data_IF_168374808130
#
_entry.id   IF_168374808130
#
_cell.length_a   1.000
_cell.length_b   1.000
_cell.length_c   1.000
_cell.angle_alpha   90.00
_cell.angle_beta   90.00
_cell.angle_gamma   90.00
#
_symmetry.space_group_name_H-M   'P 1'
#
loop_
_entity.id
_entity.type
_entity.pdbx_description
1 polymer ?
#
# COMPACT_ATOMS: atom_id res chain seq x y z
N UNK A 1 -21.94 -6.25 7.11
CA UNK A 1 -22.10 -6.36 5.63
C UNK A 1 -21.63 -4.05 5.58
N UNK A 2 -20.75 -3.92 4.99
CA UNK A 2 -21.08 -2.17 3.66
C UNK A 2 -19.73 -1.41 4.66
N UNK A 3 -18.99 -1.55 5.21
CA UNK A 3 -17.72 -0.23 4.88
C UNK A 3 -17.11 -0.42 3.76
N UNK A 4 -16.53 -2.14 3.43
CA UNK A 4 -15.64 -1.90 2.46
C UNK A 4 -15.54 -1.20 1.04
N UNK A 5 -17.17 -0.96 1.16
CA UNK A 5 -17.68 -0.55 -0.81
C UNK A 5 -17.07 1.01 -1.21
N UNK A 6 -17.42 1.40 0.54
CA UNK A 6 -17.02 3.30 0.28
C UNK A 6 -15.70 3.51 -0.50
N UNK A 7 -14.71 3.20 0.36
CA UNK A 7 -13.36 3.76 0.06
C UNK A 7 -13.36 3.36 -1.23
N UNK A 8 -13.61 2.03 -1.93
CA UNK A 8 -13.53 1.91 -3.30
C UNK A 8 -14.19 2.70 -4.15
N UNK A 9 -15.55 3.01 -3.54
CA UNK A 9 -16.32 3.79 -4.51
C UNK A 9 -15.65 5.66 -4.58
N UNK A 10 -15.30 5.51 -3.72
CA UNK A 10 -15.60 7.49 -3.31
C UNK A 10 -13.93 7.30 -4.26
N UNK A 11 -13.00 6.36 -4.21
CA UNK A 11 -11.68 6.48 -5.05
C UNK A 11 -11.73 6.17 -6.68
N UNK A 12 -11.98 5.37 -6.91
CA UNK A 12 -12.92 5.40 -8.31
C UNK A 12 -13.61 6.25 -9.03
N UNK A 13 -14.56 6.39 -7.71
CA UNK A 13 -16.03 7.59 -8.57
C UNK A 13 -14.86 8.92 -8.26
N UNK A 14 -14.12 8.90 -7.76
CA UNK A 14 -13.50 10.89 -7.82
C UNK A 14 -12.45 10.89 -8.91
N UNK A 15 -11.39 9.68 -9.16
CA UNK A 15 -10.83 9.84 -10.57
C UNK A 15 -11.35 9.45 -11.53
N UNK A 16 -12.41 9.04 -11.73
CA UNK A 16 -13.40 8.63 -12.57
C UNK A 16 -14.25 9.61 -13.11
N UNK A 17 -15.06 10.63 -12.18
CA UNK A 17 -16.02 11.46 -12.61
C UNK A 17 -15.85 12.32 -12.41
N UNK A 18 -14.95 12.91 -11.56
CA UNK A 18 -14.23 13.66 -11.22
C UNK A 18 -12.61 14.60 -11.52
N UNK A 19 -11.76 13.66 -11.86
CA UNK A 19 -10.53 13.92 -12.78
C UNK A 19 -10.57 13.34 -14.66
N UNK A 20 -11.95 12.55 -14.98
CA UNK A 20 -11.94 11.97 -15.82
C UNK A 20 -10.54 11.10 -16.53
N UNK A 21 -9.91 10.15 -15.17
CA UNK A 21 -9.18 9.10 -15.48
C UNK A 21 -9.77 7.47 -15.57
N UNK A 22 -9.80 7.35 -16.80
CA UNK A 22 -10.76 5.93 -17.28
C UNK A 22 -9.50 4.91 -17.24
N UNK A 23 -8.15 4.49 -17.82
CA UNK A 23 -7.55 4.00 -17.28
C UNK A 23 -6.95 3.40 -15.72
N UNK A 24 -6.89 2.18 -15.54
CA UNK A 24 -7.01 1.78 -14.34
C UNK A 24 -5.14 2.07 -13.81
N UNK A 25 -4.50 2.03 -15.23
CA UNK A 25 -3.09 2.06 -14.71
C UNK A 25 -2.81 3.23 -14.13
N UNK A 26 -3.27 4.65 -15.16
CA UNK A 26 -2.92 5.62 -14.26
C UNK A 26 -3.81 5.74 -12.76
N UNK A 27 -4.75 5.15 -12.75
CA UNK A 27 -5.48 4.92 -11.18
C UNK A 27 -4.33 4.81 -10.42
N UNK A 28 -3.67 3.25 -10.82
CA UNK A 28 -2.94 2.45 -9.98
C UNK A 28 -1.39 3.75 -9.80
N UNK A 29 -1.03 4.21 -10.42
CA UNK A 29 -0.02 5.15 -10.75
C UNK A 29 -0.43 6.82 -9.45
N UNK A 30 -1.12 7.00 -9.58
CA UNK A 30 -1.70 8.01 -8.41
C UNK A 30 -2.00 7.90 -7.28
N UNK A 31 -2.80 6.46 -7.36
CA UNK A 31 -3.05 6.03 -5.97
C UNK A 31 -1.23 5.71 -5.41
N UNK A 32 -0.42 5.22 -5.67
CA UNK A 32 0.90 5.54 -5.21
C UNK A 32 1.28 6.94 -4.77
N UNK A 33 1.23 7.64 -5.71
CA UNK A 33 2.12 8.61 -5.36
C UNK A 33 0.67 9.66 -4.54
N UNK A 34 -0.08 9.53 -4.64
CA UNK A 34 -0.76 10.27 -3.49
C UNK A 34 -0.85 9.54 -2.31
N UNK A 35 -0.06 8.20 -2.23
CA UNK A 35 0.02 7.89 -1.01
C UNK A 35 1.43 7.56 -0.02
N UNK A 36 2.54 8.53 -1.48
CA UNK A 36 3.79 9.05 -0.38
C UNK A 36 3.20 10.55 -0.25
N UNK A 37 2.07 11.48 -0.72
CA UNK A 37 1.85 12.44 0.31
C UNK A 37 1.32 12.15 1.47
N UNK A 38 0.69 11.15 1.47
CA UNK A 38 0.02 11.16 2.83
C UNK A 38 1.05 10.68 3.55
N UNK A 39 1.81 9.75 3.89
CA UNK A 39 3.05 9.38 4.17
C UNK A 39 3.92 10.21 4.79
N UNK A 40 3.98 11.12 4.09
CA UNK A 40 4.80 12.32 4.15
C UNK A 40 3.87 13.62 5.41
N UNK A 41 2.73 13.43 5.50
CA UNK A 41 2.12 14.33 6.17
C UNK A 41 2.45 13.46 7.77
N UNK A 42 2.70 12.42 7.73
CA UNK A 42 2.56 12.01 8.73
C UNK A 42 4.40 12.26 10.15
N UNK A 43 5.09 12.97 9.12
CA UNK A 43 6.35 12.80 9.83
C UNK A 43 6.12 14.38 10.88
N UNK A 44 5.36 15.29 10.71
CA UNK A 44 4.65 15.93 11.43
C UNK A 44 3.99 15.46 12.68
N UNK A 45 3.70 14.46 12.70
CA UNK A 45 2.91 13.77 14.25
C UNK A 45 3.94 13.65 15.21
N UNK A 46 3.68 13.92 16.75
CA UNK A 46 4.51 13.49 17.87
C UNK A 46 4.86 12.17 17.62
N UNK A 47 5.80 11.89 18.79
CA UNK A 47 6.72 10.62 18.67
C UNK A 47 5.14 9.22 19.35
N UNK A 48 4.56 9.88 20.33
CA UNK A 48 3.65 9.39 20.94
C UNK A 48 2.54 9.00 20.03
N UNK A 49 1.99 9.57 19.77
CA UNK A 49 0.89 9.45 18.88
C UNK A 49 1.14 8.89 17.16
N UNK A 50 2.21 8.70 16.98
CA UNK A 50 2.96 8.15 15.83
C UNK A 50 3.17 6.37 17.01
N UNK A 51 3.11 6.26 17.80
CA UNK A 51 3.84 4.74 18.77
C UNK A 51 2.29 4.47 19.28
N UNK A 52 1.16 5.40 19.19
CA UNK A 52 0.05 5.11 19.86
C UNK A 52 -0.50 3.63 18.52
N UNK A 53 -0.99 2.75 19.56
CA UNK A 53 -2.49 2.05 18.65
C UNK A 53 -3.55 2.69 17.70
N UNK A 54 -3.86 2.78 16.95
CA UNK A 54 -4.94 2.82 15.88
C UNK A 54 -6.16 2.57 16.68
N UNK A 55 -6.06 1.44 17.25
CA UNK A 55 -7.64 1.22 18.32
C UNK A 55 -7.40 0.18 18.94
N UNK A 56 -7.95 0.34 20.39
CA UNK A 56 -7.05 -0.69 21.85
C UNK A 56 -6.77 -2.20 20.94
N UNK A 57 -6.15 -2.82 21.35
CA UNK A 57 -5.02 -4.71 20.83
C UNK A 57 -4.73 -4.59 18.87
N UNK A 58 -5.02 -2.61 18.48
CA UNK A 58 -4.70 -2.57 17.17
C UNK A 58 -3.56 -2.21 16.87
N UNK A 59 -2.72 -2.48 15.29
CA UNK A 59 -1.33 -2.21 15.28
C UNK A 59 -1.12 -0.18 15.62
N UNK A 60 -0.09 0.19 15.97
CA UNK A 60 0.41 1.90 15.97
C UNK A 60 0.82 2.15 14.56
N UNK A 61 0.49 3.69 14.47
CA UNK A 61 0.70 4.07 12.91
C UNK A 61 1.87 3.88 12.88
N UNK A 62 3.48 3.46 13.29
CA UNK A 62 4.44 3.17 13.26
C UNK A 62 4.71 1.87 12.63
N UNK A 63 3.48 0.82 13.09
CA UNK A 63 3.33 -0.93 12.48
C UNK A 63 2.93 -1.02 11.30
N UNK A 64 1.68 0.13 11.11
CA UNK A 64 1.09 0.00 10.07
C UNK A 64 1.68 0.81 8.60
N UNK A 65 2.77 1.49 9.03
CA UNK A 65 3.57 2.23 7.68
C UNK A 65 4.97 1.29 7.36
N UNK A 66 5.28 0.98 8.25
CA UNK A 66 6.74 -0.30 8.66
C UNK A 66 6.05 -1.54 7.80
N UNK A 67 4.85 -1.77 7.88
CA UNK A 67 4.76 -3.36 7.37
C UNK A 67 4.51 -3.38 5.88
N UNK A 68 3.92 -1.86 4.83
CA UNK A 68 3.56 -2.15 3.65
C UNK A 68 4.76 -1.93 2.49
N UNK A 69 6.27 -1.40 3.64
CA UNK A 69 7.30 -1.39 2.67
C UNK A 69 7.94 -2.42 2.25
N UNK A 70 7.74 -3.81 3.19
CA UNK A 70 8.53 -4.97 2.70
C UNK A 70 7.34 -5.94 1.43
N UNK A 71 6.17 -5.24 1.20
CA UNK A 71 5.31 -5.77 0.36
C UNK A 71 5.21 -5.02 -1.12
N UNK A 72 5.84 -3.84 -0.91
CA UNK A 72 6.38 -2.75 -2.17
C UNK A 72 7.60 -3.43 -3.05
N UNK A 73 8.08 -3.94 -1.49
CA UNK A 73 9.68 -4.66 -1.89
C UNK A 73 9.47 -6.19 -2.85
N UNK A 74 8.83 -6.62 -2.11
CA UNK A 74 8.46 -7.96 -2.95
C UNK A 74 7.72 -7.94 -4.07
N UNK A 75 6.97 -7.10 -4.64
CA UNK A 75 6.59 -6.90 -5.81
C UNK A 75 7.45 -6.56 -6.91
N UNK A 76 8.14 -5.36 -6.75
CA UNK A 76 9.50 -4.81 -7.40
C UNK A 76 10.38 -6.16 -7.60
N UNK A 77 10.72 -6.75 -6.82
CA UNK A 77 11.57 -7.99 -6.73
C UNK A 77 11.23 -9.38 -6.99
N UNK A 78 10.02 -9.13 -6.79
CA UNK A 78 9.49 -11.07 -7.04
C UNK A 78 8.38 -11.13 -7.59
N UNK A 79 7.95 -9.80 -8.20
CA UNK A 79 6.85 -10.08 -9.29
C UNK A 79 7.40 -9.70 -10.29
N UNK A 80 6.92 -7.50 -10.62
CA UNK A 80 7.78 -7.17 -11.44
C UNK A 80 8.40 -8.06 -12.60
N UNK A 81 9.95 -8.36 -12.13
CA UNK A 81 10.86 -9.28 -13.19
C UNK A 81 10.47 -10.58 -13.85
N UNK A 82 9.47 -11.00 -13.05
CA UNK A 82 8.97 -12.39 -13.60
C UNK A 82 7.53 -12.39 -14.97
N UNK A 83 7.28 -10.27 -14.88
CA UNK A 83 6.21 -10.29 -16.26
C UNK A 83 7.16 -11.19 -17.48
N UNK A 84 6.02 -11.98 -18.44
CA UNK A 84 6.34 -11.86 -19.68
C UNK A 84 7.69 -13.34 -19.66
N UNK A 85 7.81 -13.42 -18.79
CA UNK A 85 9.23 -14.40 -18.75
C UNK A 85 8.34 -15.88 -19.04
N UNK A 86 7.66 -16.36 -18.95
CA UNK A 86 6.68 -17.69 -18.74
C UNK A 86 7.15 -18.34 -17.32
N UNK A 87 8.04 -17.76 -16.48
CA UNK A 87 8.63 -18.84 -15.35
C UNK A 87 7.36 -18.28 -14.34
N UNK A 88 7.59 -19.36 -13.39
CA UNK A 88 7.01 -19.63 -12.36
C UNK A 88 7.24 -18.25 -11.39
N UNK A 89 6.15 -17.91 -11.04
CA UNK A 89 6.37 -16.57 -9.79
C UNK A 89 6.71 -17.20 -8.51
N UNK A 90 7.95 -16.82 -8.18
CA UNK A 90 7.94 -16.88 -6.52
C UNK A 90 7.29 -17.06 -5.48
N UNK A 91 7.23 -17.70 -4.61
CA UNK A 91 6.04 -18.12 -3.60
C UNK A 91 6.10 -16.83 -2.66
N UNK A 92 5.37 -16.58 -2.42
CA UNK A 92 4.86 -14.96 -1.56
C UNK A 92 5.69 -15.42 -0.19
N UNK A 93 6.33 -14.60 0.71
CA UNK A 93 6.44 -14.74 2.24
C UNK A 93 5.45 -15.28 2.76
N UNK A 94 5.39 -15.83 4.00
CA UNK A 94 4.19 -15.78 5.42
C UNK A 94 4.08 -14.96 5.43
N UNK A 95 2.47 -14.40 5.27
CA UNK A 95 2.33 -12.79 5.73
C UNK A 95 2.23 -12.58 7.21
N UNK A 96 1.85 -13.75 7.97
CA UNK A 96 2.11 -12.94 9.39
C UNK A 96 3.55 -13.20 9.64
N UNK A 97 4.46 -13.92 9.44
CA UNK A 97 5.89 -13.40 9.77
C UNK A 97 6.48 -12.23 9.61
N UNK A 98 5.96 -11.83 8.05
CA UNK A 98 6.68 -10.69 7.17
C UNK A 98 5.99 -9.64 8.04
N UNK A 99 4.87 -9.39 8.06
CA UNK A 99 4.08 -7.90 8.90
C UNK A 99 4.37 -8.32 10.42
N UNK A 100 4.69 -9.05 11.43
CA UNK A 100 5.30 -9.17 12.58
C UNK A 100 6.80 -9.10 12.44
N UNK A 101 7.41 -9.07 11.69
CA UNK A 101 8.53 -8.59 11.84
C UNK A 101 9.04 -7.42 11.73
N UNK A 102 8.69 -6.58 10.18
CA UNK A 102 8.21 -5.76 9.89
C UNK A 102 7.60 -4.41 10.63
N UNK A 103 6.05 -4.95 12.06
CA UNK A 103 5.81 -4.18 12.81
C UNK A 103 6.86 -3.96 13.66
N UNK A 104 7.05 -4.97 13.77
CA UNK A 104 8.49 -4.75 15.22
C UNK A 104 9.42 -4.08 15.25
N UNK A 105 10.39 -4.18 14.22
CA UNK A 105 11.25 -3.33 13.47
C UNK A 105 10.79 -1.63 13.20
N UNK A 106 9.53 -1.67 12.81
CA UNK A 106 9.13 -0.34 13.05
C UNK A 106 9.18 0.34 14.21
N UNK A 107 8.48 -0.45 15.03
CA UNK A 107 7.96 -0.11 16.76
C UNK A 107 9.45 0.88 17.40
N UNK A 108 10.74 0.11 16.70
CA UNK A 108 11.71 0.37 18.10
C UNK A 108 12.89 1.14 16.82
N UNK A 109 12.18 1.92 15.48
CA UNK A 109 13.11 2.47 14.75
C UNK A 109 12.87 4.29 14.70
N UNK A 110 13.49 4.93 14.44
CA UNK A 110 12.91 6.83 14.12
C UNK A 110 11.95 6.40 13.45
N UNK A 111 10.93 7.29 13.73
CA UNK A 111 9.74 7.51 12.49
C UNK A 111 10.34 8.07 11.08
N UNK A 112 10.78 9.33 10.94
CA UNK A 112 11.54 9.64 9.67
C UNK A 112 12.43 8.69 9.02
N UNK A 113 12.65 7.70 9.54
CA UNK A 113 13.55 6.30 9.06
C UNK A 113 12.52 5.43 8.04
N UNK A 114 11.67 5.41 8.96
CA UNK A 114 10.36 4.60 8.53
C UNK A 114 9.75 4.51 7.08
N UNK A 115 9.43 6.24 7.92
CA UNK A 115 9.05 6.88 6.54
C UNK A 115 9.39 7.35 5.28
N UNK A 116 10.78 7.77 5.37
CA UNK A 116 11.73 7.36 4.16
C UNK A 116 11.98 6.17 3.41
N UNK A 117 12.20 5.20 4.00
CA UNK A 117 12.20 4.25 3.78
C UNK A 117 11.12 3.25 2.65
N UNK A 118 10.02 3.54 3.33
CA UNK A 118 8.97 3.05 3.16
C UNK A 118 8.71 4.41 1.65
N UNK A 119 8.89 5.51 1.53
CA UNK A 119 8.73 6.58 0.34
C UNK A 119 9.61 6.21 -1.00
N UNK A 120 11.04 5.57 -0.32
CA UNK A 120 12.18 4.99 -1.20
C UNK A 120 11.60 3.97 -1.99
N UNK A 121 11.18 2.98 -1.34
CA UNK A 121 10.71 1.69 -1.90
C UNK A 121 9.33 1.60 -2.60
N UNK A 122 8.38 2.63 -2.20
CA UNK A 122 7.41 3.26 -3.32
C UNK A 122 7.46 3.89 -4.29
N UNK A 123 8.50 4.95 -4.50
CA UNK A 123 9.20 5.52 -5.59
C UNK A 123 9.67 4.59 -6.71
N UNK A 124 10.22 3.59 -5.93
CA UNK A 124 10.91 2.39 -6.87
C UNK A 124 9.90 1.78 -7.71
N UNK A 125 8.70 1.41 -6.63
CA UNK A 125 7.68 0.22 -7.20
C UNK A 125 6.79 1.42 -8.18
N UNK A 126 6.61 2.83 -8.34
CA UNK A 126 6.43 3.33 -9.18
C UNK A 126 7.11 3.87 -10.45
N UNK A 127 8.29 3.61 -10.00
CA UNK A 127 9.11 3.74 -11.39
C UNK A 127 9.05 2.76 -12.19
N UNK A 128 9.60 1.47 -11.56
CA UNK A 128 8.88 -0.19 -11.94
C UNK A 128 7.51 -0.21 -12.74
N UNK A 129 6.35 0.37 -12.49
CA UNK A 129 5.14 0.07 -12.97
C UNK A 129 5.44 0.84 -14.03
N UNK A 130 6.04 2.30 -14.55
CA UNK A 130 5.85 2.95 -15.24
C UNK A 130 6.69 2.34 -16.67
N UNK A 131 7.60 1.31 -16.40
CA UNK A 131 8.60 0.90 -17.53
C UNK A 131 7.81 -0.50 -17.39
N UNK A 132 6.58 -0.99 -17.48
CA UNK A 132 5.80 -2.44 -17.67
C UNK A 132 5.26 -1.97 -18.97
N UNK A 133 5.32 -2.57 -20.11
CA UNK A 133 4.68 -2.20 -21.42
C UNK A 133 3.28 -2.67 -21.56
N UNK A 134 2.33 -1.81 -21.95
CA UNK A 134 1.11 -1.55 -22.18
C UNK A 134 0.80 -3.38 -21.98
N UNK A 135 0.59 -3.97 -23.27
CA UNK A 135 0.42 -5.47 -23.21
C UNK A 135 0.50 -6.08 -22.23
N UNK A 136 1.69 -5.85 -21.04
CA UNK A 136 1.63 -6.93 -19.93
C UNK A 136 0.59 -6.71 -18.86
N UNK A 137 -0.08 -5.32 -18.56
CA UNK A 137 -0.48 -4.81 -17.84
C UNK A 137 -2.00 -5.81 -17.59
N UNK A 138 -2.61 -6.59 -18.77
CA UNK A 138 -3.28 -7.21 -18.67
C UNK A 138 -3.25 -8.95 -18.58
N UNK A 139 -1.94 -8.90 -18.40
CA UNK A 139 -1.10 -10.13 -18.46
C UNK A 139 -1.51 -11.08 -17.10
N UNK A 140 -1.78 -12.30 -16.78
CA UNK A 140 -2.62 -13.35 -16.32
C UNK A 140 -1.15 -13.68 -15.64
N UNK A 141 -1.42 -13.34 -13.77
CA UNK A 141 -0.29 -13.90 -13.06
C UNK A 141 -1.01 -15.07 -12.04
N UNK A 142 -0.18 -15.89 -11.61
CA UNK A 142 -0.25 -17.41 -11.26
C UNK A 142 0.20 -16.84 -9.55
N UNK A 143 -0.27 -16.39 -8.64
CA UNK A 143 0.42 -16.52 -7.20
C UNK A 143 -0.42 -17.61 -6.81
N UNK A 144 0.45 -18.75 -6.53
CA UNK A 144 0.26 -19.81 -6.12
C UNK A 144 -0.86 -20.56 -6.80
N UNK A 145 -2.24 -21.09 -6.48
CA UNK A 145 -2.99 -21.51 -7.07
C UNK A 145 -3.93 -20.60 -8.16
N UNK A 146 -3.86 -19.09 -7.81
CA UNK A 146 -4.98 -18.05 -7.90
C UNK A 146 -4.37 -17.74 -9.32
N UNK A 147 -5.44 -17.64 -10.19
CA UNK A 147 -5.45 -16.91 -11.75
C UNK A 147 -5.89 -15.10 -11.39
N UNK A 148 -4.83 -14.15 -12.16
CA UNK A 148 -5.20 -12.62 -11.52
C UNK A 148 -4.51 -12.11 -12.15
N UNK A 149 -4.92 -10.66 -13.23
CA UNK A 149 -4.12 -10.05 -14.08
C UNK A 149 -3.56 -9.24 -12.64
N UNK A 150 -2.57 -8.75 -13.76
CA UNK A 150 -1.31 -7.56 -12.69
C UNK A 150 -2.25 -6.10 -12.70
N UNK A 151 -2.96 -5.74 -13.29
CA UNK A 151 -4.31 -4.97 -12.92
C UNK A 151 -5.03 -5.44 -11.62
N UNK A 152 -5.40 -6.17 -11.46
CA UNK A 152 -6.36 -6.70 -10.45
C UNK A 152 -5.08 -6.99 -9.05
N UNK A 153 -4.43 -7.18 -9.50
CA UNK A 153 -2.98 -8.02 -8.52
C UNK A 153 -2.92 -6.44 -7.86
N UNK A 154 -2.35 -5.25 -8.50
CA UNK A 154 -2.21 -3.97 -7.99
C UNK A 154 -3.30 -3.33 -7.44
N UNK A 155 -4.89 -3.27 -8.01
CA UNK A 155 -5.06 -3.00 -7.26
C UNK A 155 -5.89 -3.51 -5.83
N UNK A 156 -5.53 -4.75 -5.74
CA UNK A 156 -6.32 -5.49 -4.29
C UNK A 156 -4.79 -4.99 -3.18
N UNK A 157 -3.47 -4.47 -3.60
CA UNK A 157 -2.67 -4.19 -3.17
C UNK A 157 -2.97 -1.96 -2.60
N UNK A 158 -3.40 -1.35 -3.85
CA UNK A 158 -3.99 -0.53 -3.60
C UNK A 158 -5.40 -0.16 -2.34
N UNK A 159 -5.73 -1.31 -2.87
CA UNK A 159 -7.39 -1.29 -1.82
C UNK A 159 -6.40 -1.91 0.30
N UNK A 160 -5.76 -2.54 0.19
CA UNK A 160 -5.29 -2.66 1.16
C UNK A 160 -4.45 -1.58 1.92
N UNK A 161 -3.92 -0.66 1.32
CA UNK A 161 -3.15 0.78 1.48
C UNK A 161 -4.27 1.34 1.76
N UNK A 162 -5.42 1.99 1.07
CA UNK A 162 -6.94 2.79 1.61
C UNK A 162 -7.30 2.17 2.92
N UNK A 163 -7.26 0.83 3.60
CA UNK A 163 -7.53 0.49 4.39
C UNK A 163 -7.11 0.61 5.37
N UNK A 164 -5.72 1.12 5.10
CA UNK A 164 -4.88 1.26 6.51
C UNK A 164 -4.94 2.77 6.40
N UNK A 165 -4.42 3.59 5.22
CA UNK A 165 -5.01 5.15 5.57
C UNK A 165 -5.83 5.40 6.48
N UNK A 166 -7.34 5.08 5.96
CA UNK A 166 -8.66 4.66 6.61
C UNK A 166 -8.44 4.65 8.22
N UNK A 167 -7.76 3.25 8.54
CA UNK A 167 -7.76 3.63 10.04
C UNK A 167 -6.62 4.44 10.82
N UNK A 168 -5.74 4.93 10.01
CA UNK A 168 -4.69 5.68 10.65
C UNK A 168 -5.75 7.14 10.69
N UNK A 169 -6.31 7.57 9.62
CA UNK A 169 -6.90 8.97 9.16
C UNK A 169 -7.85 8.87 10.10
N UNK A 170 -8.92 8.19 10.66
CA UNK A 170 -9.88 7.94 11.96
C UNK A 170 -9.42 8.01 12.97
N UNK A 171 -8.30 7.52 13.70
CA UNK A 171 -7.30 7.75 14.73
C UNK A 171 -6.97 8.76 14.63
N UNK A 172 -6.24 9.53 14.07
CA UNK A 172 -6.31 11.00 14.11
C UNK A 172 -6.94 12.06 14.19
N UNK A 173 -8.12 11.37 13.49
CA UNK A 173 -9.50 12.62 13.72
C UNK A 173 -10.42 12.41 15.20
N UNK A 174 -10.27 11.11 15.62
CA UNK A 174 -10.75 10.73 16.65
C UNK A 174 -10.59 11.42 18.01
N UNK A 175 -9.21 11.70 17.69
CA UNK A 175 -7.83 12.13 19.07
C UNK A 175 -8.02 13.52 18.67
N UNK A 176 -7.70 13.96 17.79
CA UNK A 176 -7.89 15.46 17.51
C UNK A 176 -9.35 16.23 18.31
N UNK A 177 -10.61 15.49 18.23
CA UNK A 177 -11.60 15.83 18.33
C UNK A 177 -12.28 15.48 19.50
N UNK A 178 -10.92 14.66 20.99
CA UNK A 178 -11.37 14.65 22.15
C UNK A 178 -11.97 13.34 22.63
N UNK A 179 -11.94 12.73 21.79
CA UNK A 179 -12.75 11.17 21.19
C UNK A 179 -12.38 10.13 21.39
#
# INVERSE_FOLDING_TARGET
MTIYNYGKILNTYYLKEVMGVEDPRENILFHHQEFIRWARSLESLPKEEWLRPVEEAKWSIAEIVGHLEPWDEFVVNKRLPFLGTGEPLPSAPDPQMLNEQSATKARTSNQTAVIRQFILTREKLIESLKEIPDESWEQTLKPGSKEITLIKYLEGLAEHDLHHKREVDLAIEKRNAGI
#
